data_IF_871486891146
#
_entry.id   IF_871486891146
#
_cell.length_a   1.000
_cell.length_b   1.000
_cell.length_c   1.000
_cell.angle_alpha   90.00
_cell.angle_beta   90.00
_cell.angle_gamma   90.00
#
_symmetry.space_group_name_H-M   'P 1'
#
loop_
_entity.id
_entity.type
_entity.pdbx_description
1 polymer ?
#
# COMPACT_ATOMS: atom_id res chain seq x y z
N UNK A 1 -37.11 6.69 38.95
CA UNK A 1 -37.27 6.86 37.77
C UNK A 1 -37.44 5.66 37.55
N UNK A 2 -37.93 4.89 36.76
CA UNK A 2 -37.68 3.94 35.89
C UNK A 2 -38.57 3.65 34.63
N UNK A 3 -37.97 4.19 33.38
CA UNK A 3 -38.86 4.49 32.24
C UNK A 3 -38.69 3.00 31.55
N UNK A 4 -39.48 2.29 31.53
CA UNK A 4 -39.82 0.84 30.08
C UNK A 4 -39.89 1.68 29.09
N UNK A 5 -39.49 1.05 28.18
CA UNK A 5 -39.39 1.00 26.92
C UNK A 5 -40.88 0.20 26.56
N UNK A 6 -41.68 0.64 25.39
CA UNK A 6 -42.87 0.17 24.82
C UNK A 6 -42.21 -1.39 24.07
N UNK A 7 -42.64 -1.86 24.29
CA UNK A 7 -43.32 -3.10 23.59
C UNK A 7 -44.56 -2.82 22.56
N UNK A 8 -44.63 -2.20 21.29
CA UNK A 8 -45.74 -2.55 20.39
C UNK A 8 -45.06 -2.40 19.09
N UNK A 9 -44.79 -3.40 18.09
CA UNK A 9 -44.80 -3.60 16.79
C UNK A 9 -45.25 -4.97 16.48
N UNK A 10 -45.92 -5.78 16.70
CA UNK A 10 -46.61 -7.37 16.10
C UNK A 10 -48.28 -6.93 16.30
N UNK A 11 -48.83 -6.59 15.00
CA UNK A 11 -50.44 -6.90 14.48
C UNK A 11 -50.51 -5.99 12.81
N UNK A 12 -49.84 -6.87 11.99
CA UNK A 12 -50.76 -6.32 10.97
C UNK A 12 -52.14 -7.70 10.45
N UNK A 13 -52.78 -7.43 10.98
CA UNK A 13 -54.73 -8.60 10.94
C UNK A 13 -54.68 -7.95 9.22
N UNK A 14 -54.50 -8.86 8.15
CA UNK A 14 -55.11 -8.81 7.10
C UNK A 14 -56.71 -8.63 7.20
N UNK A 15 -57.32 -7.67 6.71
CA UNK A 15 -58.66 -7.72 6.49
C UNK A 15 -59.07 -8.90 5.50
N UNK A 16 -60.21 -9.63 5.71
CA UNK A 16 -61.13 -10.22 4.79
C UNK A 16 -62.10 -9.71 4.52
N UNK A 17 -62.47 -9.48 3.56
CA UNK A 17 -63.79 -9.20 2.94
C UNK A 17 -64.55 -9.91 2.08
N UNK A 18 -66.01 -9.89 2.57
CA UNK A 18 -66.95 -10.06 1.99
C UNK A 18 -67.30 -11.61 1.37
N UNK A 19 -68.64 -12.46 2.39
CA UNK A 19 -70.02 -12.79 2.14
C UNK A 19 -70.07 -13.67 1.22
N UNK A 20 -71.10 -14.73 1.62
CA UNK A 20 -72.20 -15.41 0.98
C UNK A 20 -71.98 -16.58 0.09
N UNK A 21 -73.40 -17.24 0.38
CA UNK A 21 -73.89 -18.24 -0.82
C UNK A 21 -73.21 -19.74 -0.97
N UNK A 22 -73.60 -20.74 -0.64
CA UNK A 22 -73.16 -21.93 -1.08
C UNK A 22 -73.92 -22.90 -1.83
N UNK A 23 -73.18 -23.79 -2.39
CA UNK A 23 -73.83 -24.92 -3.24
C UNK A 23 -73.34 -26.69 -3.03
N UNK A 24 -74.12 -27.41 -2.77
CA UNK A 24 -73.36 -29.00 -2.36
C UNK A 24 -73.18 -29.79 -3.75
N UNK A 25 -72.07 -30.16 -3.82
CA UNK A 25 -71.96 -31.39 -4.42
C UNK A 25 -70.95 -32.50 -4.22
N UNK A 26 -70.99 -33.59 -3.69
CA UNK A 26 -70.20 -34.72 -3.67
C UNK A 26 -69.45 -35.00 -4.89
N UNK A 27 -67.99 -35.42 -4.79
CA UNK A 27 -67.16 -36.45 -5.44
C UNK A 27 -65.95 -36.21 -4.52
N UNK A 28 -65.30 -37.53 -4.52
CA UNK A 28 -64.73 -38.17 -3.72
C UNK A 28 -63.50 -37.94 -4.47
N UNK A 29 -62.27 -37.16 -3.97
CA UNK A 29 -60.67 -37.79 -3.79
C UNK A 29 -60.09 -37.43 -3.24
N UNK A 30 -59.04 -38.65 -3.19
CA UNK A 30 -58.45 -38.69 -1.75
C UNK A 30 -57.16 -38.32 -2.16
N UNK A 31 -56.91 -36.82 -2.26
CA UNK A 31 -55.64 -35.88 -2.18
C UNK A 31 -54.75 -36.46 -1.46
N UNK A 32 -54.04 -37.24 -1.13
CA UNK A 32 -52.74 -37.30 0.20
C UNK A 32 -51.76 -36.02 0.29
N UNK A 33 -52.44 -35.03 0.91
CA UNK A 33 -51.11 -34.33 1.18
C UNK A 33 -49.97 -34.69 1.25
N UNK A 34 -48.90 -34.04 0.00
CA UNK A 34 -47.75 -34.09 0.74
C UNK A 34 -47.44 -32.21 0.49
N UNK A 35 -47.54 -31.67 1.50
CA UNK A 35 -47.25 -30.76 2.59
C UNK A 35 -46.10 -31.00 3.12
N UNK A 36 -44.88 -31.31 2.73
CA UNK A 36 -43.68 -30.58 3.50
C UNK A 36 -43.13 -29.48 3.63
N UNK A 37 -43.76 -29.19 4.80
CA UNK A 37 -43.44 -27.99 5.50
C UNK A 37 -41.62 -27.66 5.64
N UNK A 38 -41.55 -27.28 4.91
CA UNK A 38 -39.38 -27.10 4.38
C UNK A 38 -39.05 -25.84 5.40
N UNK A 39 -38.72 -27.32 6.82
CA UNK A 39 -37.79 -25.87 7.51
C UNK A 39 -36.78 -25.79 7.39
N UNK A 40 -36.53 -24.17 7.80
CA UNK A 40 -35.47 -23.83 6.86
C UNK A 40 -34.48 -23.55 8.01
N UNK A 41 -33.43 -23.86 7.66
CA UNK A 41 -32.34 -24.09 8.74
C UNK A 41 -31.30 -22.82 8.01
N UNK A 42 -30.68 -22.32 9.03
CA UNK A 42 -29.19 -21.80 8.84
C UNK A 42 -28.50 -22.44 7.66
N UNK A 43 -28.02 -22.24 6.45
CA UNK A 43 -27.09 -22.83 5.55
C UNK A 43 -25.93 -23.04 6.20
N UNK A 44 -25.23 -22.53 7.40
CA UNK A 44 -23.88 -23.02 7.98
C UNK A 44 -24.70 -24.42 8.76
N UNK A 45 -25.04 -24.60 9.40
CA UNK A 45 -25.67 -26.22 10.07
C UNK A 45 -26.03 -26.76 9.09
N UNK A 46 -26.62 -26.78 8.18
CA UNK A 46 -27.29 -27.45 6.96
C UNK A 46 -25.90 -28.35 6.64
N UNK A 47 -25.02 -27.31 5.76
CA UNK A 47 -24.03 -27.58 5.33
C UNK A 47 -22.69 -28.42 6.57
N UNK A 48 -23.00 -28.12 7.66
CA UNK A 48 -22.46 -28.76 9.20
C UNK A 48 -22.84 -30.21 8.75
N UNK A 49 -23.92 -30.46 9.00
CA UNK A 49 -24.57 -31.42 8.55
C UNK A 49 -24.31 -32.56 7.61
N UNK A 50 -24.10 -31.72 6.36
CA UNK A 50 -23.35 -32.60 5.02
C UNK A 50 -22.51 -33.14 5.66
N UNK A 51 -21.16 -32.12 5.70
CA UNK A 51 -19.98 -32.53 5.85
C UNK A 51 -19.72 -33.67 6.91
N UNK A 52 -20.53 -33.74 8.54
CA UNK A 52 -20.01 -35.14 9.19
C UNK A 52 -21.24 -36.71 8.76
N UNK A 53 -21.62 -36.33 7.00
CA UNK A 53 -22.11 -37.59 6.79
C UNK A 53 -21.14 -38.50 6.29
N UNK A 54 -21.04 -39.71 6.85
CA UNK A 54 -19.78 -40.58 6.63
C UNK A 54 -20.07 -41.58 5.31
N UNK A 55 -19.50 -42.81 4.68
CA UNK A 55 -19.64 -43.84 4.21
C UNK A 55 -19.85 -44.68 5.48
N UNK A 56 -19.91 -46.00 5.12
CA UNK A 56 -19.86 -47.72 5.92
C UNK A 56 -18.98 -47.80 6.02
N UNK A 57 -17.75 -47.18 5.31
CA UNK A 57 -15.85 -47.12 5.17
C UNK A 57 -15.14 -46.31 6.10
N UNK A 58 -16.01 -45.76 6.74
CA UNK A 58 -15.13 -44.13 7.81
C UNK A 58 -15.29 -42.88 6.96
N UNK A 59 -14.86 -43.19 5.92
CA UNK A 59 -14.95 -41.54 4.93
C UNK A 59 -16.18 -40.89 4.57
N UNK A 60 -15.37 -39.38 4.56
CA UNK A 60 -16.41 -38.20 4.48
C UNK A 60 -17.53 -38.55 2.92
N UNK A 61 -18.52 -38.58 2.91
CA UNK A 61 -19.07 -38.55 1.92
C UNK A 61 -19.25 -37.81 0.48
N UNK A 62 -18.92 -36.68 1.17
CA UNK A 62 -18.75 -35.60 0.52
C UNK A 62 -17.67 -34.15 0.45
N UNK A 63 -16.37 -35.17 0.71
CA UNK A 63 -15.27 -34.36 0.96
C UNK A 63 -15.37 -32.97 0.10
N UNK A 64 -14.84 -33.41 -0.88
CA UNK A 64 -14.80 -32.10 -2.41
C UNK A 64 -16.16 -31.35 -2.54
N UNK A 65 -17.41 -31.78 -2.44
CA UNK A 65 -18.51 -30.52 -2.16
C UNK A 65 -17.99 -29.43 -1.15
N UNK A 66 -17.69 -30.29 0.34
CA UNK A 66 -17.85 -29.63 1.58
C UNK A 66 -16.34 -28.58 1.79
N UNK A 67 -15.38 -28.36 0.61
CA UNK A 67 -14.48 -27.75 0.29
C UNK A 67 -15.13 -26.92 -0.46
N UNK A 68 -16.25 -27.16 -1.62
CA UNK A 68 -16.76 -26.20 -2.49
C UNK A 68 -17.68 -24.99 -1.79
N UNK A 69 -18.66 -25.92 -0.60
CA UNK A 69 -19.17 -25.01 -0.12
C UNK A 69 -19.11 -23.97 0.60
N UNK A 70 -17.68 -24.73 1.30
CA UNK A 70 -16.97 -23.61 2.70
C UNK A 70 -16.33 -22.41 1.75
N UNK A 71 -15.52 -23.02 0.46
CA UNK A 71 -14.69 -21.67 -0.38
C UNK A 71 -16.11 -20.65 -0.47
N UNK A 72 -17.28 -21.35 -1.47
CA UNK A 72 -18.35 -20.22 -1.40
C UNK A 72 -19.31 -19.56 -0.09
N UNK A 73 -19.17 -20.27 0.79
CA UNK A 73 -19.85 -18.99 1.74
C UNK A 73 -19.10 -18.17 2.76
N UNK A 74 -17.80 -18.74 2.20
CA UNK A 74 -16.75 -17.72 3.20
C UNK A 74 -16.20 -16.35 2.09
N UNK A 75 -16.72 -16.51 0.96
CA UNK A 75 -16.42 -15.55 -0.12
C UNK A 75 -17.27 -14.53 0.31
N UNK A 76 -16.87 -12.94 0.64
CA UNK A 76 -17.61 -12.29 0.73
C UNK A 76 -18.48 -11.89 0.06
N UNK A 77 -19.70 -11.87 -0.24
CA UNK A 77 -20.37 -11.72 -1.11
C UNK A 77 -21.02 -10.25 -1.82
N UNK A 78 -20.12 -8.94 -1.13
CA UNK A 78 -19.91 -7.69 -1.49
C UNK A 78 -18.83 -7.16 -0.61
N UNK A 79 -18.93 -5.32 -1.17
CA UNK A 79 -17.89 -4.48 -0.36
C UNK A 79 -18.82 -3.89 1.18
N UNK A 80 -19.95 -4.29 1.24
CA UNK A 80 -20.39 -4.23 2.22
C UNK A 80 -19.64 -4.84 3.54
N UNK A 81 -18.89 -5.61 4.38
CA UNK A 81 -17.97 -5.28 5.09
C UNK A 81 -16.94 -4.74 5.10
N UNK A 82 -16.61 -4.54 4.14
CA UNK A 82 -15.48 -3.59 4.24
C UNK A 82 -15.35 -2.25 4.38
N UNK A 83 -16.52 -1.76 3.59
CA UNK A 83 -17.14 -0.45 3.75
C UNK A 83 -18.07 -0.16 5.58
N UNK A 84 -18.52 -0.98 6.14
CA UNK A 84 -18.60 -1.35 7.39
C UNK A 84 -16.91 -1.36 8.22
N UNK A 85 -16.30 -2.06 7.92
CA UNK A 85 -14.95 -1.60 8.16
C UNK A 85 -13.90 -0.27 8.36
N UNK A 86 -14.37 0.46 7.14
CA UNK A 86 -13.86 1.85 6.71
C UNK A 86 -14.67 2.76 7.94
N UNK A 87 -16.00 2.18 8.14
CA UNK A 87 -16.89 2.98 8.80
C UNK A 87 -16.43 2.87 10.35
N UNK A 88 -16.05 2.00 10.64
CA UNK A 88 -15.88 1.95 12.53
C UNK A 88 -14.39 2.69 12.46
N UNK A 89 -13.13 2.63 10.98
CA UNK A 89 -12.06 3.30 10.93
C UNK A 89 -12.10 4.67 11.35
N UNK A 90 -13.36 5.12 10.31
CA UNK A 90 -13.51 6.56 10.39
C UNK A 90 -13.74 7.29 11.93
N UNK A 91 -14.30 6.33 12.51
CA UNK A 91 -14.65 6.74 14.15
C UNK A 91 -13.40 7.29 14.87
N UNK A 92 -12.40 6.07 14.75
CA UNK A 92 -11.08 6.03 15.43
C UNK A 92 -10.33 7.46 14.73
N UNK A 93 -10.77 7.50 13.59
CA UNK A 93 -9.61 8.38 12.92
C UNK A 93 -10.41 10.15 13.38
N UNK A 94 -11.65 9.91 13.21
CA UNK A 94 -12.34 11.22 13.60
C UNK A 94 -12.36 11.77 14.86
N UNK A 95 -12.89 11.25 15.69
CA UNK A 95 -13.38 11.03 16.97
C UNK A 95 -12.99 11.94 18.24
N UNK A 96 -11.34 12.02 18.13
CA UNK A 96 -10.59 12.33 19.02
C UNK A 96 -9.33 12.46 18.41
N UNK A 97 -8.88 13.26 17.60
CA UNK A 97 -7.60 13.96 17.27
C UNK A 97 -6.28 13.21 17.37
N UNK A 98 -6.03 12.02 16.93
CA UNK A 98 -5.34 10.80 17.47
C UNK A 98 -4.44 10.21 15.89
N UNK A 99 -3.46 10.97 15.25
CA UNK A 99 -2.50 10.94 14.23
C UNK A 99 -2.48 9.42 14.89
N UNK A 100 -3.34 7.87 14.64
CA UNK A 100 -2.56 7.17 14.68
C UNK A 100 -2.03 6.40 12.91
N UNK A 101 -0.53 5.73 13.24
CA UNK A 101 -0.23 5.50 12.20
C UNK A 101 -0.87 4.30 11.67
N UNK A 102 -0.47 4.17 10.76
CA UNK A 102 -1.29 2.31 9.90
C UNK A 102 -1.15 1.64 10.91
N UNK A 103 0.27 0.94 11.53
CA UNK A 103 0.42 -0.31 12.11
C UNK A 103 -0.68 -0.15 13.70
N UNK A 104 -0.64 1.12 13.83
CA UNK A 104 -1.53 1.58 15.30
C UNK A 104 -3.14 1.02 15.09
N UNK A 105 -3.78 1.28 14.05
CA UNK A 105 -5.13 1.16 13.26
C UNK A 105 -5.31 -0.51 13.49
N UNK A 106 -3.85 -0.89 12.30
CA UNK A 106 -4.17 -2.50 12.22
C UNK A 106 -4.44 -3.33 13.66
N UNK A 107 -3.27 -3.24 14.50
CA UNK A 107 -2.90 -3.32 15.93
C UNK A 107 -4.42 -3.46 16.70
N UNK A 108 -5.31 -1.85 16.71
CA UNK A 108 -6.22 -1.99 17.43
C UNK A 108 -7.62 -3.07 16.36
N UNK A 109 -7.61 -2.98 15.29
CA UNK A 109 -8.70 -3.67 14.61
C UNK A 109 -8.37 -5.32 15.19
N UNK A 110 -7.06 -5.40 15.13
CA UNK A 110 -6.98 -6.90 15.59
C UNK A 110 -7.17 -7.11 16.47
N UNK A 111 -6.69 -6.78 17.54
CA UNK A 111 -7.55 -6.47 18.85
C UNK A 111 -9.11 -6.76 19.08
N UNK A 112 -9.42 -5.99 18.38
CA UNK A 112 -10.92 -5.97 18.39
C UNK A 112 -11.59 -6.70 18.06
N UNK A 113 -11.50 -7.46 16.92
CA UNK A 113 -11.78 -8.29 15.98
C UNK A 113 -11.73 -9.39 16.87
N UNK A 114 -10.64 -9.77 17.40
CA UNK A 114 -9.96 -10.79 17.97
C UNK A 114 -10.70 -10.66 19.31
N UNK A 115 -11.45 -10.01 20.13
CA UNK A 115 -12.20 -9.71 21.41
C UNK A 115 -13.84 -10.02 21.15
N UNK A 116 -13.94 -9.26 19.86
CA UNK A 116 -15.42 -9.61 18.95
C UNK A 116 -15.44 -11.68 18.86
N UNK A 117 -14.81 -12.20 18.57
CA UNK A 117 -14.93 -13.36 18.29
C UNK A 117 -15.32 -14.33 19.52
N UNK A 118 -14.74 -13.75 21.02
CA UNK A 118 -14.90 -14.47 22.24
C UNK A 118 -16.58 -13.36 22.38
N UNK A 119 -17.18 -13.10 22.36
CA UNK A 119 -17.91 -12.23 23.00
C UNK A 119 -18.17 -10.68 23.34
N UNK A 120 -16.98 -10.49 22.93
CA UNK A 120 -16.67 -9.39 23.99
C UNK A 120 -16.76 -9.15 25.46
N UNK A 121 -16.28 -10.08 25.80
CA UNK A 121 -16.09 -10.69 27.06
C UNK A 121 -14.44 -11.05 27.30
N UNK A 122 -14.26 -9.91 28.60
CA UNK A 122 -12.13 -9.93 28.19
C UNK A 122 -12.06 -11.72 29.18
N UNK A 123 -13.19 -12.16 30.26
CA UNK A 123 -12.95 -13.59 30.84
C UNK A 123 -12.66 -14.55 29.94
N UNK A 124 -13.53 -14.38 29.05
CA UNK A 124 -13.17 -15.96 27.96
C UNK A 124 -12.75 -15.38 27.01
N UNK A 125 -11.33 -15.10 27.16
CA UNK A 125 -10.32 -14.75 26.02
C UNK A 125 -9.33 -15.36 26.58
N UNK A 126 -8.33 -16.35 25.26
CA UNK A 126 -7.50 -17.16 25.91
C UNK A 126 -5.95 -16.41 25.74
N UNK A 127 -5.26 -16.11 26.68
CA UNK A 127 -3.91 -15.41 26.44
C UNK A 127 -2.43 -16.14 26.25
N UNK A 128 -2.30 -16.41 25.18
CA UNK A 128 -1.11 -17.26 25.05
C UNK A 128 0.19 -16.72 25.73
N UNK A 129 0.65 -17.10 26.16
CA UNK A 129 2.49 -16.97 26.73
C UNK A 129 2.96 -16.06 25.87
N UNK A 130 3.16 -16.03 24.78
CA UNK A 130 3.77 -14.96 23.47
C UNK A 130 2.83 -14.15 23.23
N UNK A 131 1.96 -13.78 23.59
CA UNK A 131 1.31 -12.20 23.53
C UNK A 131 1.69 -11.53 24.75
N UNK A 132 1.10 -12.35 26.07
CA UNK A 132 2.23 -11.45 27.49
C UNK A 132 3.76 -11.27 27.39
N UNK A 133 4.39 -12.26 26.68
CA UNK A 133 5.76 -11.74 26.23
C UNK A 133 5.78 -10.24 25.02
N UNK A 134 4.87 -10.51 24.46
CA UNK A 134 4.75 -9.12 23.07
C UNK A 134 4.54 -8.09 24.12
N UNK A 135 3.47 -8.05 24.91
CA UNK A 135 3.11 -7.00 25.62
C UNK A 135 4.50 -6.26 26.41
N UNK A 136 5.13 -7.52 27.13
CA UNK A 136 6.31 -6.99 27.49
C UNK A 136 7.41 -6.29 26.97
N UNK A 137 7.88 -7.05 25.60
CA UNK A 137 8.73 -6.23 25.17
C UNK A 137 8.54 -4.88 24.26
N UNK A 138 7.07 -4.92 24.17
CA UNK A 138 6.53 -3.85 23.19
C UNK A 138 6.91 -2.32 23.50
N UNK A 139 7.32 -1.79 24.71
CA UNK A 139 7.62 -0.61 24.88
C UNK A 139 9.10 -0.64 24.73
N UNK A 140 10.49 -1.72 24.65
CA UNK A 140 11.48 -1.89 24.07
C UNK A 140 11.91 -2.05 22.59
N UNK A 141 11.14 -3.11 21.78
CA UNK A 141 10.22 -2.81 20.37
C UNK A 141 10.15 -1.33 19.78
N UNK A 142 9.00 -0.20 21.21
CA UNK A 142 9.20 0.35 20.30
C UNK A 142 10.04 1.56 20.22
N UNK A 143 10.95 1.61 21.35
CA UNK A 143 11.86 2.38 21.26
C UNK A 143 13.33 2.30 20.57
N UNK A 144 13.23 0.60 19.89
CA UNK A 144 13.71 0.18 19.11
C UNK A 144 13.79 0.98 17.37
N UNK A 145 12.52 0.58 17.33
CA UNK A 145 11.85 1.30 16.07
C UNK A 145 12.34 2.87 16.16
N UNK A 146 12.02 3.18 16.87
CA UNK A 146 12.41 5.21 17.01
C UNK A 146 13.55 5.66 16.92
N UNK A 147 14.31 4.53 17.42
CA UNK A 147 16.05 4.71 17.05
C UNK A 147 16.17 4.35 15.90
N UNK A 148 15.91 3.35 14.97
CA UNK A 148 16.33 3.12 13.75
C UNK A 148 15.39 4.05 12.88
N UNK A 149 14.40 4.76 13.12
CA UNK A 149 13.39 5.39 12.33
C UNK A 149 14.17 7.02 12.01
N UNK A 150 14.96 7.25 13.66
CA UNK A 150 15.60 8.38 13.55
C UNK A 150 17.23 8.35 12.31
N UNK A 151 17.76 7.13 12.84
CA UNK A 151 18.91 6.85 11.72
C UNK A 151 18.68 6.66 10.51
N UNK A 152 17.32 5.91 9.95
CA UNK A 152 17.34 6.02 8.72
C UNK A 152 16.86 7.66 8.28
N UNK A 153 16.48 8.71 8.93
CA UNK A 153 16.37 10.14 8.45
C UNK A 153 17.58 10.24 8.66
N UNK A 154 18.46 10.19 9.32
CA UNK A 154 19.94 10.87 9.04
C UNK A 154 20.88 10.42 8.02
N UNK A 155 20.80 9.17 8.02
CA UNK A 155 21.56 8.69 6.64
C UNK A 155 21.18 9.14 5.22
N UNK A 156 19.12 9.29 5.06
CA UNK A 156 18.98 9.74 3.98
C UNK A 156 18.83 11.36 3.86
N UNK A 157 19.00 12.14 5.06
CA UNK A 157 19.73 13.58 5.06
C UNK A 157 21.11 13.29 4.28
N UNK A 158 21.95 12.54 4.99
CA UNK A 158 23.65 12.40 4.49
C UNK A 158 23.49 12.58 3.20
N UNK A 159 22.75 11.20 2.74
CA UNK A 159 22.39 10.64 1.25
C UNK A 159 22.07 11.97 0.34
N UNK A 160 21.02 12.34 1.01
CA UNK A 160 20.31 14.09 0.30
C UNK A 160 21.77 15.05 -0.16
N UNK A 161 22.16 15.57 1.29
CA UNK A 161 23.42 16.32 1.17
C UNK A 161 24.28 15.69 0.37
N UNK A 162 24.93 14.49 0.22
CA UNK A 162 25.88 14.22 -0.79
C UNK A 162 25.68 14.39 -2.46
N UNK A 163 24.55 14.12 -2.78
CA UNK A 163 23.27 14.01 -4.04
C UNK A 163 23.57 15.58 -4.26
N UNK A 164 22.93 16.27 -3.46
CA UNK A 164 23.42 17.69 -3.92
C UNK A 164 25.01 18.62 -4.03
N UNK A 165 25.73 17.95 -3.13
CA UNK A 165 27.23 18.29 -3.35
C UNK A 165 27.73 18.05 -4.92
N UNK A 166 27.24 16.94 -4.94
CA UNK A 166 27.86 15.59 -6.23
C UNK A 166 26.95 16.51 -7.40
N UNK A 167 26.09 16.87 -7.51
CA UNK A 167 25.40 18.23 -8.52
C UNK A 167 26.23 19.29 -8.82
N UNK A 168 26.38 20.15 -7.73
CA UNK A 168 26.90 21.25 -7.79
C UNK A 168 28.00 20.70 -7.83
N UNK A 169 29.31 20.03 -8.01
CA UNK A 169 30.43 20.00 -8.34
C UNK A 169 30.12 19.29 -10.19
N UNK A 170 29.50 18.75 -10.42
CA UNK A 170 28.78 18.63 -11.75
C UNK A 170 28.33 19.66 -12.54
N UNK A 171 27.82 21.16 -11.78
CA UNK A 171 27.55 22.04 -12.54
C UNK A 171 28.59 22.61 -12.71
N UNK A 172 29.19 22.77 -11.65
CA UNK A 172 30.48 23.67 -11.61
C UNK A 172 31.37 23.21 -12.95
N UNK A 173 31.74 22.12 -13.42
CA UNK A 173 32.24 21.11 -14.34
C UNK A 173 31.88 21.55 -15.41
N UNK A 174 30.24 21.68 -15.75
CA UNK A 174 29.59 22.09 -17.16
C UNK A 174 29.87 23.27 -16.99
N UNK A 175 29.91 24.22 -16.42
CA UNK A 175 30.19 26.06 -16.35
C UNK A 175 31.95 26.02 -17.10
N UNK A 176 32.62 25.20 -16.25
CA UNK A 176 34.23 25.29 -16.73
C UNK A 176 34.33 24.78 -18.06
N UNK A 177 33.50 23.44 -18.31
CA UNK A 177 33.56 22.88 -20.14
C UNK A 177 33.20 23.92 -20.54
N UNK A 178 32.19 24.65 -20.98
CA UNK A 178 31.01 25.63 -21.54
C UNK A 178 32.06 27.07 -21.75
N UNK A 179 32.66 27.53 -21.10
CA UNK A 179 33.73 28.74 -20.89
C UNK A 179 35.18 28.15 -21.77
N UNK A 180 35.36 26.99 -21.30
CA UNK A 180 36.30 26.02 -22.28
C UNK A 180 36.27 26.21 -23.74
N UNK A 181 35.11 25.57 -23.76
CA UNK A 181 34.92 26.07 -25.58
C UNK A 181 34.47 27.00 -26.28
N UNK A 182 33.78 28.15 -25.58
CA UNK A 182 34.10 29.69 -25.32
C UNK A 182 34.83 29.98 -26.37
N UNK A 183 35.92 29.77 -25.54
CA UNK A 183 37.82 30.29 -25.66
C UNK A 183 37.92 29.39 -26.86
N UNK A 184 37.64 28.52 -27.08
CA UNK A 184 38.24 27.56 -27.81
C UNK A 184 37.74 28.31 -29.92
N UNK A 185 35.92 28.61 -29.55
CA UNK A 185 35.33 29.31 -30.51
C UNK A 185 35.92 30.81 -30.64
N UNK A 186 36.25 31.88 -29.93
CA UNK A 186 36.99 32.76 -29.90
C UNK A 186 38.51 32.37 -30.09
N UNK A 187 39.13 31.78 -29.96
CA UNK A 187 40.95 31.40 -30.31
C UNK A 187 40.48 31.12 -31.99
N UNK A 188 39.61 30.43 -32.02
CA UNK A 188 39.61 30.03 -34.05
C UNK A 188 39.33 31.17 -34.49
N UNK A 189 38.58 31.84 -34.07
CA UNK A 189 38.15 32.64 -34.99
C UNK A 189 39.29 33.93 -35.01
N UNK A 190 39.66 34.52 -34.07
CA UNK A 190 40.86 35.08 -33.97
C UNK A 190 42.10 34.65 -35.35
N UNK A 191 42.11 33.03 -35.46
CA UNK A 191 42.94 32.57 -36.41
C UNK A 191 42.54 32.78 -38.08
N UNK A 192 40.96 32.38 -38.29
CA UNK A 192 40.36 32.62 -39.36
C UNK A 192 40.90 34.11 -39.53
N UNK A 193 40.52 35.29 -38.83
CA UNK A 193 41.02 36.95 -38.69
C UNK A 193 42.11 37.05 -39.33
N UNK A 194 43.36 35.91 -38.65
CA UNK A 194 45.05 36.44 -39.09
C UNK A 194 44.87 35.62 -40.52
N UNK A 195 44.65 34.90 -40.69
CA UNK A 195 44.40 33.70 -42.13
C UNK A 195 43.97 35.40 -43.36
N UNK A 196 43.54 35.81 -42.83
CA UNK A 196 42.55 37.28 -43.87
C UNK A 196 43.23 38.37 -44.04
N UNK A 197 44.49 38.14 -43.42
CA UNK A 197 45.33 39.63 -42.95
C UNK A 197 46.47 39.29 -44.29
N UNK A 198 46.44 40.69 -45.09
CA UNK A 198 47.47 40.98 -45.72
C UNK A 198 49.28 41.23 -45.26
N UNK A 199 48.90 41.84 -43.92
CA UNK A 199 50.09 42.34 -43.60
C UNK A 199 50.91 41.49 -42.27
N UNK A 200 51.85 40.48 -43.13
CA UNK A 200 52.82 38.86 -42.24
C UNK A 200 52.70 39.42 -40.92
N UNK A 201 53.34 40.71 -40.27
CA UNK A 201 53.67 41.17 -39.08
C UNK A 201 52.23 40.68 -38.61
N UNK A 202 51.88 41.63 -38.88
CA UNK A 202 50.25 41.61 -38.18
C UNK A 202 49.98 40.06 -37.76
N UNK A 203 49.44 39.47 -39.01
CA UNK A 203 49.38 38.04 -39.04
C UNK A 203 49.64 37.08 -38.19
N UNK A 204 51.26 37.32 -38.28
CA UNK A 204 51.89 36.39 -37.27
C UNK A 204 51.25 36.79 -35.48
N UNK A 205 51.89 38.19 -35.50
CA UNK A 205 51.49 38.15 -34.12
C UNK A 205 50.02 37.80 -33.41
N UNK A 206 48.70 38.11 -34.43
CA UNK A 206 47.24 37.68 -33.94
C UNK A 206 46.92 35.97 -34.10
N UNK A 207 48.09 35.37 -34.68
CA UNK A 207 48.05 33.93 -34.69
C UNK A 207 48.92 33.26 -33.66
N UNK A 208 49.76 33.52 -33.54
CA UNK A 208 50.34 33.99 -31.65
C UNK A 208 49.78 33.77 -30.95
N UNK A 209 48.47 34.55 -30.63
CA UNK A 209 48.12 35.21 -29.78
C UNK A 209 46.54 34.07 -29.65
N UNK A 210 46.04 33.80 -31.17
CA UNK A 210 45.57 32.83 -30.89
C UNK A 210 45.78 31.47 -30.87
N UNK A 211 47.27 31.07 -31.26
CA UNK A 211 47.61 29.38 -30.38
C UNK A 211 47.76 29.35 -29.04
N UNK A 212 48.04 30.53 -28.70
CA UNK A 212 47.81 30.59 -26.95
C UNK A 212 46.62 30.65 -26.46
N UNK A 213 45.49 30.93 -26.62
CA UNK A 213 44.28 31.36 -26.38
C UNK A 213 44.41 29.37 -26.28
N UNK A 214 44.12 29.13 -27.41
CA UNK A 214 43.53 27.21 -27.79
C UNK A 214 44.35 26.52 -27.06
N UNK A 215 45.69 26.69 -26.95
CA UNK A 215 46.65 25.63 -25.93
C UNK A 215 45.64 25.85 -24.93
N UNK A 216 45.99 26.85 -24.02
CA UNK A 216 45.41 27.05 -22.37
C UNK A 216 43.80 26.62 -22.57
N UNK A 217 43.01 26.70 -23.82
CA UNK A 217 41.90 25.98 -23.54
C UNK A 217 41.36 24.28 -23.20
N UNK A 218 42.48 24.24 -24.49
CA UNK A 218 42.88 22.56 -24.68
C UNK A 218 43.17 22.18 -23.13
N UNK A 219 44.32 22.99 -22.71
CA UNK A 219 44.75 21.85 -21.47
C UNK A 219 43.53 22.33 -20.13
N UNK A 220 42.45 22.94 -20.17
CA UNK A 220 41.97 23.65 -19.25
C UNK A 220 40.82 22.08 -19.57
N UNK A 221 40.15 21.56 -20.90
CA UNK A 221 39.87 21.25 -20.95
C UNK A 221 40.05 19.51 -20.43
N UNK A 222 41.55 19.59 -21.02
CA UNK A 222 41.89 18.31 -20.29
C UNK A 222 41.86 18.33 -19.02
N UNK A 223 42.30 19.03 -18.20
CA UNK A 223 42.14 19.21 -16.89
C UNK A 223 40.80 18.56 -16.13
N UNK A 224 39.52 18.99 -17.00
CA UNK A 224 37.90 18.55 -16.97
C UNK A 224 37.62 17.16 -17.25
N UNK A 225 38.17 17.18 -18.51
CA UNK A 225 38.07 15.18 -18.83
C UNK A 225 38.34 14.41 -17.81
N UNK A 226 40.02 14.76 -17.53
CA UNK A 226 40.39 13.73 -16.29
C UNK A 226 39.70 13.89 -14.60
N UNK A 227 39.05 15.08 -14.29
CA UNK A 227 38.33 15.11 -13.35
C UNK A 227 36.82 14.39 -13.34
N UNK A 228 36.90 14.00 -14.61
CA UNK A 228 35.10 13.54 -14.89
C UNK A 228 35.25 12.32 -14.82
N UNK A 229 36.84 11.40 -15.38
CA UNK A 229 37.20 10.03 -15.58
C UNK A 229 37.25 9.61 -14.61
N UNK A 230 37.49 10.82 -12.96
CA UNK A 230 38.26 10.70 -11.93
C UNK A 230 36.99 10.04 -10.82
N UNK A 231 35.55 10.76 -11.40
CA UNK A 231 34.37 10.98 -10.73
C UNK A 231 33.90 9.87 -11.34
N UNK A 232 34.12 9.01 -12.58
CA UNK A 232 33.41 8.04 -12.82
C UNK A 232 33.47 6.61 -12.46
N UNK A 233 35.43 6.33 -12.06
CA UNK A 233 35.93 5.53 -11.06
C UNK A 233 35.83 5.62 -9.78
N UNK A 234 35.37 6.42 -9.20
CA UNK A 234 34.34 6.41 -7.92
C UNK A 234 33.50 6.23 -7.38
N UNK A 235 32.81 6.56 -8.78
CA UNK A 235 31.05 6.11 -8.54
C UNK A 235 31.24 4.25 -8.83
N UNK A 236 31.98 3.59 -9.50
CA UNK A 236 31.71 2.26 -10.06
C UNK A 236 32.15 1.77 -9.29
N UNK A 237 33.13 2.24 -8.54
CA UNK A 237 33.77 1.69 -6.74
C UNK A 237 32.24 1.62 -6.01
N UNK A 238 31.97 1.95 -6.07
CA UNK A 238 30.34 2.69 -4.61
C UNK A 238 29.81 1.70 -5.24
N UNK A 239 29.42 0.69 -6.11
CA UNK A 239 28.30 0.55 -6.52
C UNK A 239 28.42 -1.24 -6.49
N UNK A 240 29.74 -1.49 -6.02
CA UNK A 240 30.79 -2.81 -5.78
C UNK A 240 31.06 -2.73 -4.34
#
# INVERSE_FOLDING_TARGET
MSEKIPEDWYCCTAENTDDDEGADTDDEDTAQSRDQVVKYERIDVYWSKVGKMTRPTGERKYSALMKLARIALTLNHGNADVERGFSKNKLLLTSHRTRLEMPAINGLRTVSSYVSRYGSKPQSLPFSRDVVNSIRSSHTNYEERKKKEKELKRKAEEDRGKEEAEGRQVDDLLKKKANSEALLKEGMCLLDEAMKLKDKGRAMIKAEAANAIIQNARKALEGVETAVSKRDSQSKKRKT
#
